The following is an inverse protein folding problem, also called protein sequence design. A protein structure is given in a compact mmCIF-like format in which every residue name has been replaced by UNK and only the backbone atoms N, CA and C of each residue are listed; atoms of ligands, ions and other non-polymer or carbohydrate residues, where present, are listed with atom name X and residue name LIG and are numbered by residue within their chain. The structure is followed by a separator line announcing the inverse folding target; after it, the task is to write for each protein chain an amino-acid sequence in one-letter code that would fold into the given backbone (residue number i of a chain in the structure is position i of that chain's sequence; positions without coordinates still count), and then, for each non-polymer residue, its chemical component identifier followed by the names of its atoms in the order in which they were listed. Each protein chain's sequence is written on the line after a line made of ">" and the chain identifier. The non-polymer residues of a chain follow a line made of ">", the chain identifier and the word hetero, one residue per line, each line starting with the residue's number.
data_IF_241424901064
#
_entry.id   IF_241424901064
#
_cell.length_a   1.000
_cell.length_b   1.000
_cell.length_c   1.000
_cell.angle_alpha   90.00
_cell.angle_beta   90.00
_cell.angle_gamma   90.00
#
_symmetry.space_group_name_H-M   'P 1'
#
loop_
_entity.id
_entity.type
_entity.pdbx_description
1 polymer ?
#
# COMPACT_ATOMS: atom_id res chain seq x y z
N UNK A 1 26.85 37.48 7.57
CA UNK A 1 26.03 37.79 6.49
C UNK A 1 25.62 36.64 5.64
N UNK A 2 24.45 36.68 6.05
CA UNK A 2 23.07 35.53 5.05
C UNK A 2 23.19 36.46 4.02
N UNK A 3 23.59 35.61 3.00
CA UNK A 3 23.14 35.84 1.67
C UNK A 3 21.60 35.88 1.29
N UNK A 4 20.93 37.03 0.50
CA UNK A 4 19.85 37.15 0.37
C UNK A 4 19.46 36.76 -1.09
N UNK A 5 18.43 35.45 -1.69
CA UNK A 5 17.98 34.93 -2.51
C UNK A 5 17.61 36.51 -3.53
N UNK A 6 17.81 36.45 -4.63
CA UNK A 6 17.16 37.54 -5.60
C UNK A 6 15.68 37.45 -5.74
N UNK A 7 15.00 36.02 -5.51
CA UNK A 7 13.60 35.47 -5.66
C UNK A 7 13.37 35.34 -4.31
N UNK A 8 13.79 35.14 -3.49
CA UNK A 8 13.22 34.97 -1.92
C UNK A 8 11.75 35.89 -1.27
N UNK A 9 11.44 36.61 -1.62
CA UNK A 9 10.41 37.46 -1.48
C UNK A 9 9.60 36.79 -2.14
N UNK A 10 9.22 35.89 -3.72
CA UNK A 10 8.53 35.39 -4.52
C UNK A 10 7.94 33.95 -3.89
N UNK A 11 8.84 33.34 -3.14
CA UNK A 11 8.69 32.02 -2.84
C UNK A 11 8.51 31.97 -0.79
N UNK A 12 8.18 32.88 -0.25
CA UNK A 12 8.42 33.09 1.16
C UNK A 12 7.29 32.00 1.90
N UNK A 13 6.11 31.88 0.72
CA UNK A 13 5.20 30.69 1.35
C UNK A 13 5.11 28.89 1.28
N UNK A 14 5.96 29.29 -0.21
CA UNK A 14 6.98 28.11 -0.37
C UNK A 14 7.82 27.86 0.79
N UNK A 15 8.79 27.86 0.95
CA UNK A 15 9.46 28.22 1.98
C UNK A 15 9.59 27.61 3.55
N UNK A 16 8.01 27.74 4.05
CA UNK A 16 7.30 27.09 4.99
C UNK A 16 6.44 25.77 4.50
N UNK A 17 6.47 25.90 3.50
CA UNK A 17 5.99 24.17 2.99
C UNK A 17 7.13 23.41 2.75
N UNK A 18 7.88 23.32 3.08
CA UNK A 18 8.80 22.03 3.03
C UNK A 18 8.11 21.23 4.28
N UNK A 19 7.19 20.63 3.32
CA UNK A 19 6.60 19.24 4.12
C UNK A 19 8.08 18.74 4.60
N UNK A 20 7.92 18.92 6.06
CA UNK A 20 9.01 18.21 7.31
C UNK A 20 8.06 16.91 7.48
N UNK A 21 8.24 15.60 6.61
CA UNK A 21 7.17 14.64 6.58
C UNK A 21 6.58 14.02 7.80
N UNK A 22 5.91 14.67 8.76
CA UNK A 22 6.04 14.21 10.42
C UNK A 22 5.09 13.13 10.03
N UNK A 23 3.97 13.11 8.68
CA UNK A 23 3.46 11.59 8.64
C UNK A 23 3.87 10.40 8.92
N UNK A 24 4.23 9.89 10.09
CA UNK A 24 4.91 9.15 9.95
C UNK A 24 4.01 7.52 9.46
N UNK A 25 2.62 7.76 8.72
CA UNK A 25 1.83 6.97 8.29
C UNK A 25 2.50 5.69 7.42
N UNK A 26 3.41 6.41 6.51
CA UNK A 26 4.05 6.51 5.63
C UNK A 26 5.43 5.39 6.31
N UNK A 27 5.80 5.10 7.61
CA UNK A 27 7.05 4.48 7.73
C UNK A 27 7.29 3.33 7.94
N UNK A 28 5.94 2.53 8.06
CA UNK A 28 5.44 1.37 8.04
C UNK A 28 4.23 0.86 7.24
N UNK A 29 4.14 -0.39 6.87
CA UNK A 29 3.01 -0.56 5.96
C UNK A 29 1.91 -1.15 6.97
N UNK A 30 2.16 -1.30 8.11
CA UNK A 30 1.36 -1.82 9.32
C UNK A 30 0.25 -0.65 9.74
N UNK A 31 0.78 0.88 9.92
CA UNK A 31 0.50 2.15 10.08
C UNK A 31 -0.30 2.28 8.79
N UNK A 32 0.23 1.83 7.86
CA UNK A 32 -0.52 2.34 6.41
C UNK A 32 -1.44 1.63 6.53
N UNK A 33 -1.54 0.72 5.99
CA UNK A 33 -2.86 -0.52 5.88
C UNK A 33 -4.13 0.48 6.31
N UNK A 34 -4.27 0.97 7.57
CA UNK A 34 -5.48 1.44 8.36
C UNK A 34 -5.62 2.99 8.30
N UNK A 35 -5.43 3.23 7.01
CA UNK A 35 -5.42 4.68 6.56
C UNK A 35 -5.26 4.70 5.22
N UNK A 36 -6.84 4.79 4.63
CA UNK A 36 -7.43 4.50 3.65
C UNK A 36 -7.09 5.45 2.14
N UNK A 37 -6.74 6.60 2.18
CA UNK A 37 -6.79 7.65 1.55
C UNK A 37 -5.10 7.60 1.79
N UNK A 38 -3.74 7.24 2.34
CA UNK A 38 -3.02 7.51 2.60
C UNK A 38 -2.19 5.90 2.13
N UNK A 39 -3.09 4.77 2.01
CA UNK A 39 -3.10 3.56 1.52
C UNK A 39 -3.25 3.42 -0.36
N UNK A 40 -4.35 4.34 -0.59
CA UNK A 40 -4.53 4.70 -1.92
C UNK A 40 -3.44 5.22 -2.64
N UNK A 41 -3.28 6.44 -2.00
CA UNK A 41 -2.02 7.04 -2.84
C UNK A 41 -0.41 6.75 -2.79
N UNK A 42 -0.66 5.49 -1.79
CA UNK A 42 0.98 5.05 -2.01
C UNK A 42 0.64 3.93 -2.82
N UNK A 43 -0.52 3.27 -2.98
CA UNK A 43 -0.65 1.83 -4.51
C UNK A 43 -0.54 2.94 -5.64
N UNK A 44 -1.18 4.20 -6.13
CA UNK A 44 -1.31 5.19 -6.98
C UNK A 44 0.19 4.78 -7.37
N UNK A 45 1.45 5.89 -6.63
CA UNK A 45 2.69 5.92 -6.69
C UNK A 45 3.21 4.24 -7.13
N UNK A 46 2.82 3.13 -6.34
CA UNK A 46 3.55 1.44 -6.88
C UNK A 46 3.26 1.08 -7.98
N UNK A 47 2.15 1.49 -8.78
CA UNK A 47 1.10 0.85 -9.79
C UNK A 47 2.13 2.18 -10.71
N UNK A 48 2.44 3.09 -10.51
CA UNK A 48 2.90 3.95 -11.68
C UNK A 48 4.26 3.46 -11.61
N UNK A 49 5.01 3.55 -10.67
CA UNK A 49 6.51 3.19 -10.45
C UNK A 49 7.31 1.83 -10.43
N UNK A 50 6.45 0.91 -9.98
CA UNK A 50 6.68 -0.23 -9.61
C UNK A 50 6.23 -1.09 -10.21
N UNK A 51 6.53 -2.61 -9.51
CA UNK A 51 5.91 -3.72 -10.07
C UNK A 51 4.82 -3.73 -8.89
N UNK A 52 3.20 -3.65 -9.18
CA UNK A 52 2.22 -3.74 -8.49
C UNK A 52 2.03 -5.32 -7.46
N UNK A 53 2.53 -6.21 -7.89
CA UNK A 53 2.31 -7.29 -7.62
C UNK A 53 2.98 -7.84 -5.94
N UNK A 54 4.15 -7.28 -5.39
CA UNK A 54 4.62 -7.16 -3.99
C UNK A 54 3.58 -7.24 -2.82
N UNK A 55 3.22 -5.38 -3.46
CA UNK A 55 2.30 -4.99 -2.40
C UNK A 55 0.94 -5.21 -2.54
N UNK A 56 0.49 -5.74 -3.62
CA UNK A 56 -1.30 -6.38 -3.75
C UNK A 56 -1.17 -7.72 -3.00
N UNK A 57 0.02 -8.43 -3.12
CA UNK A 57 0.13 -9.70 -2.98
C UNK A 57 -0.11 -9.83 -1.30
N UNK A 58 0.72 -8.38 -0.28
CA UNK A 58 0.74 -8.06 1.23
C UNK A 58 -0.61 -7.77 1.60
N UNK A 59 -1.04 -7.01 0.89
CA UNK A 59 -2.43 -6.26 1.61
C UNK A 59 -3.53 -7.80 1.07
N UNK A 60 -3.08 -8.64 0.74
CA UNK A 60 -4.31 -9.56 0.02
C UNK A 60 -4.35 -10.57 0.94
N UNK A 61 -2.84 -10.88 0.93
CA UNK A 61 -2.21 -11.90 2.53
C UNK A 61 -2.83 -11.23 3.72
N UNK A 62 -2.86 -10.47 3.79
CA UNK A 62 -3.69 -9.38 5.50
C UNK A 62 -4.71 -9.64 5.51
N UNK A 63 -5.69 -9.84 4.46
CA UNK A 63 -6.71 -10.31 4.66
C UNK A 63 -7.50 -11.63 5.46
N UNK A 64 -6.23 -12.43 5.50
CA UNK A 64 -6.40 -13.84 5.93
C UNK A 64 -6.35 -13.78 7.83
N UNK A 65 -6.04 -13.15 8.43
CA UNK A 65 -6.17 -12.97 9.54
C UNK A 65 -7.17 -12.92 10.45
N UNK A 66 -8.22 -12.70 9.28
CA UNK A 66 -9.56 -12.19 10.39
C UNK A 66 -10.71 -13.06 9.60
N UNK A 67 -10.40 -14.07 8.56
CA UNK A 67 -11.20 -14.90 8.06
C UNK A 67 -11.37 -16.31 8.58
N UNK A 68 -12.69 -16.81 8.96
CA UNK A 68 -13.53 -17.83 8.95
C UNK A 68 -12.80 -19.13 8.03
N UNK A 69 -12.71 -20.42 8.67
CA UNK A 69 -12.51 -21.86 7.81
C UNK A 69 -12.91 -21.72 6.36
N UNK A 70 -13.96 -21.37 6.34
CA UNK A 70 -15.08 -21.48 5.10
C UNK A 70 -14.53 -20.42 4.10
N UNK A 71 -14.19 -19.34 4.50
CA UNK A 71 -13.55 -17.99 4.19
C UNK A 71 -12.32 -18.20 3.42
N UNK A 72 -11.22 -18.78 4.50
CA UNK A 72 -10.08 -19.05 3.74
C UNK A 72 -9.87 -19.91 2.44
N UNK A 73 -11.42 -20.97 2.64
CA UNK A 73 -10.98 -21.94 1.72
C UNK A 73 -11.19 -21.06 0.44
N UNK A 74 -12.19 -20.42 0.35
CA UNK A 74 -12.51 -19.83 -0.88
C UNK A 74 -11.22 -18.54 -1.39
N UNK A 75 -10.96 -18.13 -0.02
CA UNK A 75 -10.37 -16.59 -0.50
C UNK A 75 -8.87 -17.31 -1.24
N UNK A 76 -8.01 -18.34 -0.28
CA UNK A 76 -6.55 -19.24 -1.08
C UNK A 76 -6.58 -19.45 -2.15
N UNK A 77 -7.93 -19.91 -3.41
CA UNK A 77 -8.23 -20.37 -4.41
C UNK A 77 -7.68 -19.13 -5.36
N UNK A 78 -8.09 -18.13 -5.07
CA UNK A 78 -8.29 -16.77 -5.63
C UNK A 78 -7.24 -15.97 -5.04
N UNK A 79 -6.42 -16.34 -4.20
CA UNK A 79 -4.73 -15.87 -4.22
C UNK A 79 -3.59 -16.49 -4.73
N UNK A 80 -4.08 -18.05 -4.87
CA UNK A 80 -3.22 -18.49 -5.65
C UNK A 80 -3.18 -18.36 -7.14
N UNK A 81 -4.67 -18.14 -7.90
CA UNK A 81 -4.47 -17.90 -9.11
C UNK A 81 -3.91 -17.01 -9.74
N UNK A 82 -4.18 -15.67 -8.39
CA UNK A 82 -3.37 -14.33 -8.66
C UNK A 82 -2.34 -14.09 -8.13
N UNK A 83 -1.78 -14.75 -7.04
CA UNK A 83 0.05 -14.56 -6.78
C UNK A 83 0.99 -15.63 -7.07
N UNK A 84 0.51 -17.02 -6.91
CA UNK A 84 1.46 -17.99 -6.74
C UNK A 84 1.11 -19.27 -7.79
N UNK A 85 -0.10 -18.95 -8.55
CA UNK A 85 0.09 -20.03 -9.71
C UNK A 85 1.69 -19.27 -10.54
N UNK A 86 1.58 -20.51 -11.98
CA UNK A 86 3.12 -20.59 -12.70
C UNK A 86 2.14 -19.15 -14.01
N UNK A 87 1.04 -19.36 -14.17
CA UNK A 87 0.50 -18.53 -15.03
C UNK A 87 -0.21 -16.80 -14.16
N UNK A 88 0.30 -16.81 -13.38
CA UNK A 88 -0.38 -15.55 -12.62
C UNK A 88 0.02 -14.39 -13.34
N UNK A 89 -0.80 -13.61 -13.68
CA UNK A 89 -0.31 -12.35 -14.61
C UNK A 89 0.12 -10.88 -12.62
N UNK A 90 -0.12 -11.33 -11.62
CA UNK A 90 0.80 -10.54 -10.44
C UNK A 90 1.42 -11.44 -10.15
N UNK A 91 2.37 -12.90 -10.63
CA UNK A 91 2.89 -13.53 -9.62
C UNK A 91 4.22 -13.18 -8.91
N UNK A 92 4.49 -13.79 -8.17
CA UNK A 92 5.61 -13.12 -6.75
C UNK A 92 6.40 -14.01 -6.21
N UNK A 93 7.78 -13.72 -6.01
CA UNK A 93 8.58 -14.41 -5.69
C UNK A 93 7.81 -15.62 -4.65
N UNK A 94 7.65 -16.84 -4.92
CA UNK A 94 7.72 -17.50 -3.69
C UNK A 94 8.58 -18.37 -2.60
N UNK A 95 8.56 -18.93 -1.53
CA UNK A 95 9.08 -18.97 -0.76
C UNK A 95 9.32 -20.99 -1.06
N UNK A 96 11.00 -21.15 -1.59
CA UNK A 96 11.08 -22.65 -1.99
C UNK A 96 10.94 -23.49 -1.95
N UNK A 97 10.30 -23.95 -0.50
CA UNK A 97 9.51 -24.87 -0.39
C UNK A 97 8.03 -24.95 -0.31
N UNK A 98 7.21 -24.05 -0.28
CA UNK A 98 6.35 -23.53 -0.63
C UNK A 98 5.68 -23.64 -2.36
N UNK A 99 6.56 -23.18 -3.22
CA UNK A 99 6.72 -23.85 -4.33
C UNK A 99 6.95 -24.98 -4.68
N UNK A 100 8.06 -25.86 -3.98
CA UNK A 100 7.64 -27.23 -4.02
C UNK A 100 6.90 -27.80 -3.72
N UNK A 101 6.00 -27.56 -2.86
CA UNK A 101 4.84 -28.41 -2.58
C UNK A 101 3.95 -28.45 -3.53
N UNK A 102 3.28 -26.99 -3.70
CA UNK A 102 2.48 -26.49 -4.98
C UNK A 102 2.29 -27.29 -6.28
N UNK A 103 3.93 -27.90 -6.79
CA UNK A 103 3.41 -28.67 -7.75
C UNK A 103 3.31 -29.95 -7.34
N UNK A 104 3.65 -30.23 -6.49
CA UNK A 104 3.29 -31.85 -6.09
C UNK A 104 1.97 -31.94 -5.79
N UNK A 105 1.22 -30.95 -5.08
CA UNK A 105 -0.32 -31.33 -4.68
C UNK A 105 -0.95 -29.83 -4.65
N UNK A 106 -2.14 -30.13 -5.56
CA UNK A 106 -3.22 -29.32 -5.82
C UNK A 106 -3.64 -28.76 -4.39
N UNK A 107 -3.65 -27.10 -4.82
CA UNK A 107 -4.34 -25.83 -4.32
C UNK A 107 -5.43 -26.62 -3.28
N UNK A 108 -6.39 -27.21 -4.13
CA UNK A 108 -7.28 -26.84 -3.38
C UNK A 108 -7.88 -28.21 -2.31
N UNK A 109 -6.50 -29.42 -2.53
CA UNK A 109 -6.51 -30.40 -1.35
C UNK A 109 -5.74 -30.00 -0.17
N UNK A 110 -4.95 -28.92 -0.70
CA UNK A 110 -3.93 -28.34 0.80
C UNK A 110 -5.35 -28.10 2.03
N UNK A 111 -4.99 -28.46 3.56
CA UNK A 111 -5.60 -27.89 4.18
C UNK A 111 -5.52 -26.61 4.96
N UNK A 112 -6.92 -26.11 5.44
CA UNK A 112 -6.50 -24.95 5.87
C UNK A 112 -5.20 -24.36 6.29
N UNK A 113 -5.02 -25.16 7.25
CA UNK A 113 -3.81 -24.73 8.30
C UNK A 113 -2.39 -24.42 7.21
N UNK A 114 -2.53 -25.22 6.33
CA UNK A 114 -1.03 -24.98 5.42
C UNK A 114 -1.60 -23.88 4.56
N UNK A 115 -2.65 -23.81 3.89
CA UNK A 115 -3.31 -22.94 3.48
C UNK A 115 -3.07 -21.29 3.52
N UNK A 116 -2.89 -21.26 5.04
CA UNK A 116 -2.65 -19.89 6.05
C UNK A 116 -1.27 -20.14 6.35
N UNK A 117 -0.64 -20.98 6.46
CA UNK A 117 0.52 -20.62 6.35
C UNK A 117 1.33 -20.30 5.69
N UNK A 118 1.22 -21.23 4.33
CA UNK A 118 1.89 -20.37 2.79
C UNK A 118 1.37 -18.82 2.67
N UNK A 119 0.13 -18.47 2.56
CA UNK A 119 0.28 -16.89 2.68
C UNK A 119 1.13 -16.17 3.56
N UNK A 120 0.64 -16.47 4.55
CA UNK A 120 1.72 -15.89 5.60
C UNK A 120 2.86 -15.88 5.19
N UNK A 121 3.67 -17.19 4.78
CA UNK A 121 4.82 -17.14 4.76
C UNK A 121 5.65 -16.10 3.25
N UNK A 122 4.40 -16.29 2.54
CA UNK A 122 4.60 -15.61 1.02
C UNK A 122 4.63 -14.15 1.67
N UNK A 123 3.12 -13.70 2.07
CA UNK A 123 3.51 -12.26 2.94
C UNK A 123 4.52 -11.88 3.39
N UNK A 124 5.20 -12.52 3.77
CA UNK A 124 6.81 -12.64 4.93
C UNK A 124 7.81 -12.20 3.61
N UNK A 125 7.86 -12.98 2.42
CA UNK A 125 8.68 -12.88 1.74
C UNK A 125 8.63 -11.44 0.92
N UNK A 126 7.53 -10.60 0.39
CA UNK A 126 7.25 -9.51 -0.31
C UNK A 126 7.61 -7.95 0.83
N UNK A 127 7.61 -8.73 2.32
CA UNK A 127 7.72 -7.24 3.33
C UNK A 127 9.00 -6.26 2.75
N UNK A 128 9.97 -6.84 2.13
CA UNK A 128 11.45 -6.34 1.64
C UNK A 128 11.09 -5.34 0.42
N UNK A 129 10.60 -5.76 -0.46
CA UNK A 129 9.88 -4.95 -1.23
C UNK A 129 8.99 -3.72 -1.12
N UNK A 130 7.94 -4.22 -0.28
CA UNK A 130 7.19 -3.49 0.10
C UNK A 130 7.95 -2.20 1.20
N UNK A 131 8.67 -2.67 1.73
CA UNK A 131 9.71 -1.63 2.70
C UNK A 131 10.04 -0.53 1.91
N UNK A 132 10.88 -1.33 0.84
CA UNK A 132 11.80 0.01 -0.23
C UNK A 132 10.29 0.56 -0.98
N UNK A 133 9.30 0.42 -1.28
CA UNK A 133 8.60 0.86 -2.45
C UNK A 133 8.17 2.23 -1.26
N UNK A 134 7.63 1.77 -0.14
CA UNK A 134 7.62 3.08 1.21
C UNK A 134 8.57 3.63 1.60
N UNK A 135 10.16 3.36 1.26
CA UNK A 135 11.56 4.36 1.32
C UNK A 135 11.43 5.61 -0.05
N UNK A 136 11.28 4.82 -0.96
CA UNK A 136 10.84 5.55 -2.34
C UNK A 136 9.91 6.34 -2.34
N UNK A 137 8.97 5.86 -2.15
CA UNK A 137 7.56 7.06 -1.77
C UNK A 137 7.76 7.47 -0.46
N UNK A 138 8.26 7.92 0.40
CA UNK A 138 8.96 9.04 1.14
C UNK A 138 10.00 10.05 0.59
N UNK A 139 10.73 9.10 -0.04
CA UNK A 139 11.70 9.83 -1.07
C UNK A 139 11.30 11.34 -1.92
N UNK A 140 10.49 10.64 -2.68
CA UNK A 140 9.57 10.99 -3.66
C UNK A 140 8.64 11.97 -3.02
N UNK A 141 7.88 11.76 -1.89
CA UNK A 141 7.10 13.05 -1.16
C UNK A 141 8.13 14.19 -0.61
N UNK A 142 9.22 14.23 -0.50
CA UNK A 142 9.65 15.21 0.02
C UNK A 142 10.22 16.17 -1.16
N UNK A 143 10.43 15.48 -2.05
CA UNK A 143 10.78 16.04 -3.04
C UNK A 143 9.46 16.97 -3.93
N UNK A 144 8.27 16.62 -3.24
CA UNK A 144 7.05 17.13 -3.78
C UNK A 144 6.41 16.12 -5.29
N UNK A 145 7.34 14.88 -5.45
CA UNK A 145 7.02 14.01 -7.08
C UNK A 145 5.96 12.62 -6.10
N UNK A 146 5.31 12.62 -5.39
CA UNK A 146 4.06 12.09 -5.13
C UNK A 146 2.70 12.31 -5.64
N UNK A 147 1.95 11.85 -6.52
CA UNK A 147 0.73 11.82 -6.97
C UNK A 147 -0.29 12.07 -6.17
N UNK A 148 -1.45 13.37 -6.19
CA UNK A 148 -2.25 13.17 -5.23
C UNK A 148 -2.54 13.83 -3.62
N UNK A 149 -0.82 14.58 -3.74
CA UNK A 149 -0.62 15.40 -2.62
C UNK A 149 -1.85 16.45 -1.70
N UNK A 150 -2.55 17.13 -2.88
CA UNK A 150 -4.01 17.96 -2.43
C UNK A 150 -4.90 16.81 -1.21
N UNK A 151 -5.22 15.31 -1.51
CA UNK A 151 -6.12 14.92 -1.06
C UNK A 151 -4.95 14.22 0.56
N UNK A 152 -4.04 14.30 0.30
CA UNK A 152 -3.51 13.98 1.55
C UNK A 152 -3.48 15.25 2.66
N UNK A 153 -2.54 16.03 2.00
CA UNK A 153 -2.92 17.53 2.88
C UNK A 153 -4.39 18.17 3.23
N UNK A 154 -5.34 17.68 2.66
CA UNK A 154 -7.17 17.35 2.91
C UNK A 154 -7.01 16.55 4.01
N UNK A 155 -7.09 15.43 4.11
CA UNK A 155 -6.95 14.42 4.96
C UNK A 155 -6.25 14.94 6.61
N UNK A 156 -4.88 15.59 6.09
CA UNK A 156 -4.37 15.73 7.29
C UNK A 156 -4.40 17.07 7.95
N UNK A 157 -5.06 17.94 7.19
CA UNK A 157 -5.41 19.49 8.07
C UNK A 157 -6.50 19.44 8.89
N UNK A 158 -7.54 17.82 8.53
CA UNK A 158 -8.30 17.83 9.08
C UNK A 158 -8.25 17.90 11.13
N UNK A 159 -8.54 19.35 11.46
CA UNK A 159 -8.82 19.32 12.51
C UNK A 159 -9.74 18.27 13.45
N UNK A 160 -9.30 18.17 14.69
CA UNK A 160 -10.39 17.44 15.63
C UNK A 160 -11.32 18.26 15.94
N UNK A 161 -11.43 19.56 15.96
CA UNK A 161 -12.83 19.90 16.30
C UNK A 161 -14.06 19.91 15.59
N UNK A 162 -13.67 19.14 14.25
CA UNK A 162 -14.70 19.39 13.01
C UNK A 162 -15.85 18.34 13.67
N UNK A 163 -16.91 18.73 13.00
CA UNK A 163 -17.82 17.71 13.69
C UNK A 163 -17.99 16.46 12.75
N UNK A 164 -17.18 16.63 11.77
CA UNK A 164 -16.94 14.74 11.14
C UNK A 164 -15.43 13.96 11.51
N UNK A 165 -15.74 12.75 11.79
CA UNK A 165 -14.63 12.15 12.19
C UNK A 165 -13.20 12.09 11.58
N UNK A 166 -12.37 12.25 11.52
CA UNK A 166 -10.91 12.29 10.35
C UNK A 166 -11.39 10.80 10.12
N UNK A 167 -11.78 9.71 10.35
CA UNK A 167 -12.03 8.40 9.99
C UNK A 167 -13.09 8.70 8.73
N UNK A 168 -13.62 9.20 8.72
CA UNK A 168 -14.49 9.41 7.80
C UNK A 168 -14.55 10.44 6.61
N UNK A 169 -13.74 11.46 6.97
CA UNK A 169 -13.31 12.34 5.91
C UNK A 169 -12.43 10.92 5.11
N UNK A 170 -11.38 10.31 5.79
CA UNK A 170 -10.59 9.60 5.29
C UNK A 170 -11.05 8.84 3.87
N UNK A 171 -12.23 7.98 4.78
CA UNK A 171 -12.94 6.78 3.90
C UNK A 171 -13.78 7.47 2.55
N UNK A 172 -14.00 8.80 2.52
CA UNK A 172 -14.61 9.82 1.52
C UNK A 172 -13.89 9.93 0.64
N UNK A 173 -12.69 10.64 1.00
CA UNK A 173 -11.35 11.03 0.05
C UNK A 173 -10.48 9.89 -0.71
N UNK A 174 -10.34 8.76 -0.09
CA UNK A 174 -10.14 7.09 -0.51
C UNK A 174 -11.25 7.10 -1.75
N UNK A 175 -12.59 7.01 -1.44
CA UNK A 175 -13.79 6.62 -2.65
C UNK A 175 -13.63 7.36 -3.83
N UNK A 176 -13.21 8.61 -3.56
CA UNK A 176 -13.33 9.76 -4.55
C UNK A 176 -11.92 9.55 -5.61
N UNK A 177 -10.79 9.10 -4.51
CA UNK A 177 -9.48 8.86 -5.13
C UNK A 177 -9.57 7.71 -6.16
N UNK A 178 -9.95 6.58 -5.01
CA UNK A 178 -10.19 5.64 -6.48
C UNK A 178 -10.94 5.38 -7.30
N UNK A 179 -11.92 6.04 -7.57
CA UNK A 179 -12.55 6.68 -9.02
C UNK A 179 -12.03 7.30 -9.72
N UNK A 180 -11.03 8.44 -9.41
CA UNK A 180 -10.09 8.77 -10.56
C UNK A 180 -9.01 8.06 -11.03
N UNK A 181 -8.41 6.91 -10.27
CA UNK A 181 -7.52 6.01 -10.55
C UNK A 181 -8.18 5.20 -11.51
N UNK A 182 -9.46 4.70 -11.29
CA UNK A 182 -10.00 3.90 -12.22
C UNK A 182 -10.88 4.84 -13.13
N UNK A 183 -11.33 5.71 -13.20
CA UNK A 183 -11.22 7.29 -14.72
C UNK A 183 -10.55 7.19 -15.29
N UNK A 184 -8.97 7.41 -15.02
CA UNK A 184 -7.80 8.30 -15.24
C UNK A 184 -7.37 7.04 -16.64
N UNK A 185 -7.67 6.04 -16.64
CA UNK A 185 -6.79 5.12 -17.73
C UNK A 185 -7.54 5.55 -18.92
#
# INVERSE_FOLDING_TARGET
>A
MSIIGAEDEDFENDLNDVTDDQCTHFNNIELLKVRPTHLLVFMQHVILQFEPAPLLCYLHADLFRNLSAKETKKQFMEFYSTFMDKGAILRVALPSHVAHELERTRADLLHEDIQRRFVQEVQILQTAEVAKQLEDFRQKRMMGMTPSESELIDVESHNATNRIPREMKERSVAETLLDKIFEGQ
#
